data_IF_219342324323
#
_entry.id   IF_219342324323
#
_cell.length_a   1.000
_cell.length_b   1.000
_cell.length_c   1.000
_cell.angle_alpha   90.00
_cell.angle_beta   90.00
_cell.angle_gamma   90.00
#
_symmetry.space_group_name_H-M   'P 1'
#
loop_
_entity.id
_entity.type
_entity.pdbx_description
1 polymer ?
#
# COMPACT_ATOMS: atom_id res chain seq x y z
N UNK A 1 -1.01 17.52 13.14
CA UNK A 1 -0.32 17.21 11.90
C UNK A 1 0.46 18.32 11.81
N UNK A 2 -0.51 19.59 11.49
CA UNK A 2 0.03 20.71 10.96
C UNK A 2 0.83 21.79 12.33
N UNK A 3 0.87 21.44 13.56
CA UNK A 3 1.94 21.95 14.58
C UNK A 3 3.10 21.22 14.77
N UNK A 4 3.49 20.62 13.84
CA UNK A 4 4.48 19.81 13.80
C UNK A 4 5.29 19.84 13.10
N UNK A 5 4.85 20.43 11.54
CA UNK A 5 5.28 20.67 10.11
C UNK A 5 6.63 21.60 10.74
N UNK A 6 7.77 21.49 9.57
CA UNK A 6 8.55 22.83 9.31
C UNK A 6 9.15 21.90 8.50
N UNK A 7 10.14 23.22 8.09
CA UNK A 7 11.11 23.00 6.96
C UNK A 7 12.48 21.94 7.14
N UNK A 8 12.30 21.26 8.27
CA UNK A 8 13.10 19.87 8.74
C UNK A 8 12.56 18.92 8.65
N UNK A 9 11.51 18.72 8.06
CA UNK A 9 10.68 17.39 7.67
C UNK A 9 10.56 17.09 6.65
N UNK A 10 10.88 16.47 6.06
CA UNK A 10 11.48 15.77 4.92
C UNK A 10 10.01 14.74 4.29
N UNK A 11 9.40 13.96 5.27
CA UNK A 11 8.73 13.02 4.58
C UNK A 11 7.28 13.34 5.97
N UNK A 12 6.09 13.57 5.20
CA UNK A 12 5.27 12.87 5.88
C UNK A 12 4.66 11.47 5.19
N UNK A 13 4.31 10.65 6.32
CA UNK A 13 3.93 8.75 5.84
C UNK A 13 2.38 8.92 6.84
N UNK A 14 1.72 8.04 6.32
CA UNK A 14 0.91 7.67 6.65
C UNK A 14 0.45 6.19 5.65
N UNK A 15 -0.48 5.60 6.28
CA UNK A 15 -1.34 4.19 5.96
C UNK A 15 -2.90 4.46 5.71
N UNK A 16 -2.93 4.24 4.52
CA UNK A 16 -4.79 4.32 4.17
C UNK A 16 -5.01 2.68 2.90
N UNK A 17 -5.72 2.04 4.03
CA UNK A 17 -6.21 1.80 5.03
C UNK A 17 -4.89 1.92 6.17
N UNK A 18 -5.01 2.16 7.29
CA UNK A 18 -4.30 2.10 8.17
C UNK A 18 -4.28 0.95 9.68
N UNK A 19 -2.86 0.70 10.08
CA UNK A 19 -3.33 -0.42 11.16
C UNK A 19 -4.63 -0.88 11.53
N UNK A 20 -5.46 -0.14 11.83
CA UNK A 20 -6.55 -0.60 12.60
C UNK A 20 -7.65 -0.47 11.34
N UNK A 21 -7.06 -0.88 10.31
CA UNK A 21 -8.08 -0.69 9.14
C UNK A 21 -8.55 0.14 8.81
N UNK A 22 -8.69 1.25 9.58
CA UNK A 22 -9.93 2.98 8.77
C UNK A 22 -9.08 3.91 7.97
N UNK A 23 -9.95 4.23 7.23
CA UNK A 23 -9.76 4.42 6.41
C UNK A 23 -9.17 6.71 6.78
N UNK A 24 -7.87 7.11 5.88
CA UNK A 24 -7.83 8.27 6.41
C UNK A 24 -8.47 9.24 5.63
N UNK A 25 -10.07 9.91 5.80
CA UNK A 25 -10.18 10.56 5.12
C UNK A 25 -9.75 11.99 4.59
N UNK A 26 -8.74 12.72 5.33
CA UNK A 26 -8.23 14.04 5.35
C UNK A 26 -7.15 13.79 4.65
N UNK A 27 -6.70 12.23 3.64
CA UNK A 27 -5.66 12.30 3.35
C UNK A 27 -5.14 13.10 2.25
N UNK A 28 -6.32 14.58 1.77
CA UNK A 28 -5.82 15.10 0.94
C UNK A 28 -5.34 16.39 1.09
N UNK A 29 -6.00 16.74 2.41
CA UNK A 29 -5.16 17.74 3.45
C UNK A 29 -3.80 17.51 4.06
N UNK A 30 -3.93 16.32 4.40
CA UNK A 30 -2.34 15.81 5.02
C UNK A 30 -1.05 16.12 3.55
N UNK A 31 -1.66 15.49 2.28
CA UNK A 31 -0.97 15.62 1.47
C UNK A 31 -0.24 17.05 1.27
N UNK A 32 -1.25 18.06 0.74
CA UNK A 32 -1.34 19.46 1.02
C UNK A 32 0.01 20.44 1.89
N UNK A 33 -0.80 19.45 3.38
CA UNK A 33 0.44 20.29 4.26
C UNK A 33 1.80 19.47 4.53
N UNK A 34 1.88 18.66 4.02
CA UNK A 34 3.16 18.24 4.01
C UNK A 34 3.99 18.82 2.76
N UNK A 35 3.47 19.28 1.47
CA UNK A 35 3.79 20.14 0.03
C UNK A 35 4.18 21.42 0.85
N UNK A 36 3.12 21.93 1.89
CA UNK A 36 3.07 22.99 2.31
C UNK A 36 4.75 23.29 2.99
N UNK A 37 4.91 22.47 3.40
CA UNK A 37 5.96 22.45 4.77
C UNK A 37 7.29 21.91 3.37
N UNK A 38 7.37 22.14 2.30
CA UNK A 38 8.47 21.24 1.49
C UNK A 38 8.54 19.99 1.80
N UNK A 39 8.09 18.80 1.91
CA UNK A 39 8.00 17.49 2.52
C UNK A 39 7.30 16.87 1.60
N UNK A 40 7.67 15.41 1.33
CA UNK A 40 7.27 14.50 0.17
C UNK A 40 5.60 13.86 1.22
N UNK A 41 4.96 13.18 0.47
CA UNK A 41 3.95 12.82 0.96
C UNK A 41 4.21 11.63 0.73
N UNK A 42 3.88 10.41 1.71
CA UNK A 42 4.33 8.43 1.25
C UNK A 42 3.01 8.38 1.66
N UNK A 43 2.50 7.24 1.07
CA UNK A 43 1.11 6.79 1.45
C UNK A 43 1.61 5.12 1.22
N UNK A 44 1.45 4.28 2.65
CA UNK A 44 1.17 3.38 2.59
C UNK A 44 -0.05 2.11 2.44
N UNK A 45 -0.34 1.59 1.45
CA UNK A 45 -1.55 1.39 1.36
C UNK A 45 -2.06 -0.70 1.01
N UNK A 46 -2.57 -0.75 1.37
CA UNK A 46 -3.57 -2.20 0.97
C UNK A 46 -3.81 -2.54 -0.41
N UNK A 47 -2.95 -3.12 -1.60
CA UNK A 47 -3.42 -3.10 -2.81
C UNK A 47 -4.41 -3.28 -2.90
N UNK A 48 -5.11 -4.46 -2.47
CA UNK A 48 -6.81 -5.31 -2.95
C UNK A 48 -7.46 -3.91 -2.70
N UNK A 49 -7.23 -2.90 -1.70
CA UNK A 49 -8.00 -1.51 -1.28
C UNK A 49 -8.67 -0.78 -2.32
N UNK A 50 -7.25 -0.73 -3.54
CA UNK A 50 -6.99 0.15 -4.62
C UNK A 50 -8.13 -0.34 -6.20
N UNK A 51 -8.99 -1.36 -5.25
CA UNK A 51 -10.16 -1.79 -6.23
C UNK A 51 -11.33 -1.20 -5.89
N UNK A 52 -11.74 -0.41 -4.79
CA UNK A 52 -12.83 -0.02 -4.29
C UNK A 52 -12.40 1.67 -3.34
N UNK A 53 -11.28 2.46 -3.51
CA UNK A 53 -11.25 3.39 -2.72
C UNK A 53 -10.12 4.21 -4.04
N UNK A 54 -10.11 5.51 -3.70
CA UNK A 54 -9.29 6.38 -4.98
C UNK A 54 -7.67 6.25 -4.91
N UNK A 55 -7.19 6.52 -5.63
CA UNK A 55 -5.56 6.07 -5.44
C UNK A 55 -4.53 6.96 -5.22
N UNK A 56 -3.73 6.69 -4.49
CA UNK A 56 -3.14 7.89 -3.70
C UNK A 56 -2.93 8.99 -4.70
N UNK A 57 -2.39 8.72 -5.56
CA UNK A 57 -1.85 9.79 -6.69
C UNK A 57 -2.67 11.11 -6.88
N UNK A 58 -4.31 10.55 -6.46
CA UNK A 58 -5.12 11.15 -7.29
C UNK A 58 -5.43 12.57 -5.85
N UNK A 59 -4.90 12.38 -4.38
CA UNK A 59 -4.98 12.92 -3.59
C UNK A 59 -3.53 13.64 -2.87
N UNK A 60 -2.76 13.72 -3.90
CA UNK A 60 -1.35 14.24 -3.94
C UNK A 60 -0.22 13.28 -3.17
N UNK A 61 -0.27 11.72 -3.11
CA UNK A 61 0.94 10.81 -2.73
C UNK A 61 2.28 11.43 -3.52
N UNK A 62 3.20 11.31 -3.80
CA UNK A 62 4.53 11.56 -4.25
C UNK A 62 4.97 10.23 -4.55
N UNK A 63 4.75 9.33 -3.12
CA UNK A 63 5.47 7.65 -3.20
C UNK A 63 3.90 7.29 -2.58
N UNK A 64 3.98 5.86 -3.27
CA UNK A 64 3.23 4.79 -2.74
C UNK A 64 3.60 3.58 -2.62
N UNK A 65 3.50 2.97 -1.29
CA UNK A 65 4.16 1.07 -1.44
C UNK A 65 3.45 0.61 -0.10
N UNK A 66 3.14 -0.80 -0.48
CA UNK A 66 2.55 -1.76 0.33
C UNK A 66 2.90 -3.12 0.12
N UNK A 67 2.48 -4.20 0.67
CA UNK A 67 3.30 -5.11 0.60
C UNK A 67 2.15 -5.89 -0.86
N UNK A 68 2.75 -6.94 -1.02
CA UNK A 68 2.60 -7.62 -2.33
C UNK A 68 1.64 -9.19 -1.86
N UNK A 69 1.77 -9.32 -0.61
CA UNK A 69 1.02 -10.55 0.09
C UNK A 69 -0.49 -10.84 -0.32
N UNK A 70 -1.48 -9.89 -0.65
CA UNK A 70 -2.71 -10.04 -0.72
C UNK A 70 -2.56 -10.45 -2.36
N UNK A 71 -1.52 -10.20 -2.94
CA UNK A 71 -1.70 -10.37 -4.79
C UNK A 71 -1.48 -11.98 -5.11
N UNK A 72 -2.03 -12.61 -4.36
CA UNK A 72 -1.75 -14.16 -4.54
C UNK A 72 -0.92 -15.20 -3.74
N UNK A 73 -0.02 -14.19 -2.90
CA UNK A 73 1.31 -14.68 -2.06
C UNK A 73 0.80 -15.51 -1.21
N UNK A 74 1.33 -16.76 -1.18
CA UNK A 74 0.58 -17.44 0.00
C UNK A 74 1.78 -17.36 1.38
N UNK A 75 1.24 -17.98 2.55
CA UNK A 75 1.85 -17.77 3.47
C UNK A 75 3.02 -19.20 3.31
N UNK A 76 3.67 -19.22 2.17
CA UNK A 76 4.73 -20.48 2.14
C UNK A 76 5.97 -20.61 3.43
N UNK A 77 5.64 -21.44 4.05
CA UNK A 77 6.39 -21.67 5.55
C UNK A 77 7.07 -20.55 6.06
N UNK A 78 6.33 -19.32 6.12
CA UNK A 78 6.72 -18.23 6.40
C UNK A 78 6.54 -17.14 5.88
N UNK A 79 6.27 -17.28 4.84
CA UNK A 79 5.66 -16.40 4.08
C UNK A 79 6.52 -15.96 2.48
N UNK A 80 6.26 -15.51 1.51
CA UNK A 80 7.02 -14.64 0.38
C UNK A 80 6.91 -13.54 0.61
N UNK A 81 7.57 -12.78 0.95
CA UNK A 81 8.06 -11.51 1.44
C UNK A 81 8.51 -10.67 0.38
N UNK A 82 7.20 -9.58 -0.57
CA UNK A 82 7.98 -8.69 -1.45
C UNK A 82 6.53 -7.59 -1.53
N UNK A 83 7.67 -6.50 -1.72
CA UNK A 83 6.71 -5.15 -1.22
C UNK A 83 6.84 -4.72 -2.65
N UNK A 84 5.91 -3.17 -3.25
CA UNK A 84 5.99 -2.38 -3.86
C UNK A 84 6.36 -0.88 -3.82
N UNK A 85 6.69 -0.18 -4.35
CA UNK A 85 7.39 1.26 -4.27
C UNK A 85 6.82 1.70 -5.89
N UNK A 86 6.12 2.59 -6.10
CA UNK A 86 5.18 3.16 -6.95
C UNK A 86 5.71 5.09 -7.01
N UNK A 87 6.43 5.64 -7.84
CA UNK A 87 6.67 7.42 -8.26
C UNK A 87 5.85 7.43 -9.23
N UNK A 88 5.80 8.90 -9.63
CA UNK A 88 6.23 9.47 -10.81
C UNK A 88 7.33 9.36 -11.75
N UNK A 89 7.32 9.36 -12.82
CA UNK A 89 8.36 9.05 -14.08
C UNK A 89 8.91 10.58 -14.06
N UNK A 90 10.03 10.87 -12.70
CA UNK A 90 10.70 11.92 -12.68
C UNK A 90 12.08 11.77 -12.33
N UNK A 91 13.01 12.28 -13.25
CA UNK A 91 14.42 12.24 -12.45
C UNK A 91 14.74 12.21 -11.20
N UNK A 92 13.80 12.97 -10.23
CA UNK A 92 14.27 13.55 -9.05
C UNK A 92 13.95 12.35 -7.70
N UNK A 93 12.88 11.07 -8.61
CA UNK A 93 12.84 10.36 -7.78
C UNK A 93 13.67 8.39 -8.75
N UNK A 94 13.55 8.73 -10.19
CA UNK A 94 14.27 7.29 -10.75
C UNK A 94 15.60 7.47 -10.35
N UNK A 95 16.46 8.79 -10.62
CA UNK A 95 17.43 8.43 -9.88
C UNK A 95 18.03 7.89 -8.76
N UNK A 96 17.53 8.13 -7.93
CA UNK A 96 17.31 7.16 -6.50
C UNK A 96 17.30 5.88 -6.36
N UNK A 97 16.63 5.56 -7.24
CA UNK A 97 16.23 3.86 -7.45
C UNK A 97 17.72 2.83 -7.69
N UNK A 98 18.34 2.25 -6.78
CA UNK A 98 19.20 1.22 -6.94
C UNK A 98 19.18 0.19 -7.39
N UNK A 99 18.21 0.01 -8.53
CA UNK A 99 18.08 -1.29 -9.32
C UNK A 99 18.14 -0.48 -10.60
N UNK A 100 18.59 -2.00 -11.45
CA UNK A 100 17.66 -1.39 -13.08
C UNK A 100 16.39 -1.99 -12.94
N UNK A 101 15.92 -0.69 -14.08
CA UNK A 101 13.88 -1.10 -14.06
C UNK A 101 13.94 -1.54 -15.30
N UNK A 102 12.95 -2.49 -15.24
CA UNK A 102 12.12 -3.11 -16.52
C UNK A 102 10.91 -2.94 -17.18
N UNK A 103 10.69 -2.85 -17.69
CA UNK A 103 9.15 -3.00 -18.33
C UNK A 103 9.27 -2.74 -19.81
N UNK A 104 8.11 -2.78 -20.33
CA UNK A 104 7.59 -2.51 -21.66
C UNK A 104 7.79 -1.31 -22.70
N UNK A 105 8.47 -1.07 -23.20
CA UNK A 105 9.04 -0.03 -24.06
C UNK A 105 8.80 0.20 -25.33
N UNK A 106 8.50 1.41 -26.02
CA UNK A 106 8.39 1.41 -28.01
C UNK A 106 9.52 0.97 -28.34
N UNK A 107 9.42 0.10 -30.10
CA UNK A 107 10.74 -0.33 -30.58
C UNK A 107 10.94 0.72 -31.68
N UNK A 108 11.94 0.78 -32.18
CA UNK A 108 11.72 1.52 -33.46
C UNK A 108 10.64 1.52 -34.89
N UNK A 109 10.13 0.05 -34.20
CA UNK A 109 9.14 0.25 -35.25
C UNK A 109 7.57 0.53 -34.89
N UNK A 110 6.92 1.38 -35.72
CA UNK A 110 5.49 1.94 -35.28
C UNK A 110 4.58 0.77 -34.93
N UNK A 111 3.92 0.98 -33.54
CA UNK A 111 3.27 -0.01 -32.83
C UNK A 111 3.48 -1.50 -32.21
N UNK A 112 4.98 -1.50 -32.68
CA UNK A 112 5.66 -2.46 -31.93
C UNK A 112 6.22 -1.95 -30.43
N UNK A 113 6.17 -3.10 -29.41
CA UNK A 113 6.67 -2.98 -27.97
C UNK A 113 7.11 -4.08 -27.97
N UNK A 114 8.65 -3.69 -27.06
CA UNK A 114 9.29 -5.31 -25.91
C UNK A 114 9.80 -4.73 -24.77
N UNK A 115 9.56 -5.67 -23.78
CA UNK A 115 10.35 -5.95 -22.62
C UNK A 115 11.60 -5.40 -22.42
N UNK A 116 12.14 -4.23 -22.10
CA UNK A 116 13.41 -3.77 -21.92
C UNK A 116 13.89 -3.04 -20.35
N UNK A 117 14.75 -3.09 -20.48
CA UNK A 117 15.68 -2.19 -19.36
C UNK A 117 15.40 -0.82 -20.01
N UNK A 118 14.48 -0.21 -19.24
CA UNK A 118 13.83 1.30 -19.55
C UNK A 118 14.75 2.33 -19.05
N UNK A 119 15.32 2.12 -17.67
CA UNK A 119 16.08 2.98 -17.20
C UNK A 119 17.28 2.85 -16.49
N UNK A 120 18.53 1.75 -17.37
CA UNK A 120 19.57 1.64 -16.78
C UNK A 120 20.32 2.82 -16.60
N UNK A 121 20.07 3.81 -17.72
CA UNK A 121 20.99 4.94 -17.48
C UNK A 121 20.52 6.27 -16.85
N UNK A 122 19.29 5.44 -15.91
CA UNK A 122 17.97 6.88 -15.33
C UNK A 122 18.30 6.49 -13.75
N UNK A 123 18.90 5.44 -13.70
CA UNK A 123 18.76 4.92 -11.83
C UNK A 123 20.49 4.92 -11.16
N UNK A 124 20.45 5.02 -9.81
CA UNK A 124 21.86 5.43 -9.31
C UNK A 124 22.65 3.74 -9.49
N UNK A 125 22.08 3.00 -10.16
CA UNK A 125 23.04 2.00 -10.46
C UNK A 125 23.79 2.12 -11.66
N UNK A 126 23.05 2.44 -12.70
CA UNK A 126 23.95 2.82 -13.46
C UNK A 126 24.97 3.44 -13.47
N UNK A 127 25.02 5.03 -12.91
CA UNK A 127 25.59 5.89 -13.07
C UNK A 127 26.50 6.38 -11.91
N UNK A 128 26.12 5.69 -10.96
CA UNK A 128 26.52 6.08 -9.54
C UNK A 128 27.13 4.75 -8.58
N UNK A 129 27.66 3.77 -9.27
CA UNK A 129 27.74 2.07 -9.12
C UNK A 129 28.69 1.99 -7.79
N UNK A 130 29.63 2.82 -7.76
CA UNK A 130 30.66 3.50 -6.25
C UNK A 130 29.62 3.82 -5.24
N UNK A 131 28.45 4.59 -5.65
CA UNK A 131 27.97 5.05 -4.63
C UNK A 131 25.96 4.93 -4.50
N UNK A 132 26.21 4.32 -5.41
CA UNK A 132 24.83 3.78 -5.63
C UNK A 132 24.21 3.42 -4.14
N UNK A 133 22.78 3.07 -3.91
CA UNK A 133 22.18 2.63 -2.67
C UNK A 133 22.18 1.42 -2.61
N UNK A 134 21.94 0.67 -1.55
CA UNK A 134 22.06 -0.55 -1.40
C UNK A 134 20.54 -1.23 -1.71
N UNK A 135 20.75 -2.69 -2.08
CA UNK A 135 19.09 -3.13 -2.48
C UNK A 135 19.36 -4.42 -2.20
N UNK A 136 18.19 -5.50 -1.96
CA UNK A 136 18.34 -6.69 -1.75
C UNK A 136 18.48 -7.62 -2.34
N UNK A 137 18.78 -6.94 -3.96
CA UNK A 137 18.54 -7.67 -5.40
C UNK A 137 17.44 -8.56 -6.13
N UNK A 138 17.57 -9.21 -6.22
CA UNK A 138 16.33 -10.16 -7.41
C UNK A 138 15.59 -11.15 -6.55
N UNK A 139 16.33 -11.49 -5.08
CA UNK A 139 15.20 -12.65 -4.64
C UNK A 139 14.08 -12.52 -4.79
N UNK A 140 12.77 -11.41 -4.70
CA UNK A 140 11.37 -11.17 -4.54
C UNK A 140 10.93 -11.20 -6.15
N UNK A 141 11.89 -11.44 -7.10
CA UNK A 141 11.20 -11.20 -8.42
C UNK A 141 10.46 -12.10 -8.73
N UNK A 142 10.10 -13.48 -8.08
CA UNK A 142 9.06 -14.46 -8.34
C UNK A 142 8.30 -14.09 -7.73
N UNK A 143 8.44 -13.20 -6.56
CA UNK A 143 6.60 -13.33 -5.76
C UNK A 143 6.16 -11.54 -6.71
N UNK A 144 7.09 -10.76 -7.17
CA UNK A 144 6.72 -9.77 -8.08
C UNK A 144 5.84 -10.37 -9.29
N UNK A 145 5.85 -11.55 -9.92
CA UNK A 145 5.65 -12.32 -10.75
C UNK A 145 4.55 -12.75 -10.97
N UNK A 146 4.65 -13.44 -9.64
CA UNK A 146 2.84 -14.02 -8.99
C UNK A 146 1.82 -12.69 -8.79
N UNK A 147 2.24 -11.90 -8.15
CA UNK A 147 1.11 -10.49 -8.16
C UNK A 147 0.49 -9.99 -9.38
N UNK A 148 1.58 -9.90 -10.50
CA UNK A 148 1.26 -9.61 -12.09
C UNK A 148 0.60 -11.14 -12.52
N UNK A 149 0.85 -12.34 -12.34
CA UNK A 149 -0.10 -12.79 -12.81
C UNK A 149 -1.65 -12.56 -12.13
N UNK A 150 -1.62 -12.76 -10.87
CA UNK A 150 -2.88 -12.25 -9.94
C UNK A 150 -3.38 -11.57 -10.44
N UNK A 151 -3.01 -9.82 -10.55
CA UNK A 151 -3.37 -8.80 -11.21
C UNK A 151 -4.05 -8.87 -12.47
N UNK A 152 -3.16 -9.46 -13.39
CA UNK A 152 -3.44 -9.69 -15.14
C UNK A 152 -4.83 -10.99 -15.05
N UNK A 153 -5.00 -11.86 -14.18
CA UNK A 153 -6.20 -12.71 -13.99
C UNK A 153 -7.12 -11.75 -13.53
N UNK A 154 -7.27 -11.20 -12.10
CA UNK A 154 -8.23 -10.27 -11.32
C UNK A 154 -8.63 -9.50 -12.74
N UNK A 155 -8.37 -8.77 -13.02
CA UNK A 155 -8.31 -7.54 -13.90
C UNK A 155 -8.71 -6.64 -12.93
N UNK A 156 -9.33 -4.76 -13.44
CA UNK A 156 -9.77 -4.17 -12.61
C UNK A 156 -11.38 -4.53 -11.41
N UNK A 157 -12.02 -5.12 -12.78
CA UNK A 157 -13.15 -5.69 -12.32
C UNK A 157 -13.04 -6.54 -11.07
N UNK A 158 -12.31 -7.55 -11.39
CA UNK A 158 -12.25 -8.80 -10.45
C UNK A 158 -11.67 -8.09 -9.14
N UNK A 159 -10.64 -7.25 -9.57
CA UNK A 159 -10.14 -6.25 -8.13
C UNK A 159 -11.27 -5.26 -7.31
N UNK A 160 -11.85 -4.30 -7.72
CA UNK A 160 -13.16 -4.17 -7.71
C UNK A 160 -14.20 -5.44 -6.93
N UNK A 161 -14.57 -6.74 -7.38
CA UNK A 161 -15.17 -7.29 -7.12
C UNK A 161 -14.88 -8.06 -5.69
N UNK A 162 -13.54 -8.26 -5.52
CA UNK A 162 -12.64 -8.20 -4.27
C UNK A 162 -12.88 -7.71 -3.28
N UNK A 163 -12.85 -6.50 -3.55
CA UNK A 163 -12.68 -5.28 -2.02
C UNK A 163 -13.65 -4.89 -2.13
N UNK A 164 -14.91 -4.99 -2.83
CA UNK A 164 -16.41 -4.74 -2.24
C UNK A 164 -16.74 -6.15 -1.59
N UNK A 165 -16.43 -7.18 -2.20
CA UNK A 165 -16.77 -8.32 -1.13
C UNK A 165 -16.18 -8.52 0.25
N UNK A 166 -15.28 -7.90 0.50
CA UNK A 166 -14.41 -7.91 1.66
C UNK A 166 -14.75 -6.76 2.23
N UNK A 167 -15.01 -5.21 1.87
CA UNK A 167 -16.06 -4.42 2.89
C UNK A 167 -17.07 -5.53 3.17
N UNK A 168 -17.83 -5.56 2.60
CA UNK A 168 -19.23 -5.68 2.63
C UNK A 168 -19.44 -6.68 4.06
N UNK A 169 -18.36 -8.16 3.89
CA UNK A 169 -17.95 -9.15 5.01
C UNK A 169 -17.17 -8.26 6.15
N UNK A 170 -16.46 -7.62 6.03
CA UNK A 170 -16.02 -6.61 6.74
C UNK A 170 -17.00 -5.99 8.12
N UNK A 171 -17.96 -5.13 7.60
CA UNK A 171 -19.21 -4.23 7.77
C UNK A 171 -20.17 -5.30 8.28
N UNK A 172 -20.29 -6.51 7.58
CA UNK A 172 -21.49 -7.36 8.62
C UNK A 172 -20.97 -7.96 9.92
N UNK A 173 -20.01 -8.33 9.58
CA UNK A 173 -19.07 -8.96 10.82
C UNK A 173 -19.22 -7.96 11.93
N UNK A 174 -18.59 -6.45 11.57
CA UNK A 174 -18.50 -5.18 12.85
C UNK A 174 -19.90 -5.31 13.86
N UNK A 175 -20.97 -5.29 12.26
CA UNK A 175 -22.38 -5.04 13.27
C UNK A 175 -22.98 -6.26 13.75
N UNK A 176 -22.75 -7.44 13.54
CA UNK A 176 -23.24 -8.57 13.88
C UNK A 176 -22.30 -8.54 15.66
N UNK A 177 -21.40 -8.49 15.57
CA UNK A 177 -20.53 -8.23 16.87
C UNK A 177 -20.59 -7.30 17.39
N UNK A 178 -20.47 -5.84 17.17
CA UNK A 178 -21.22 -4.48 17.73
C UNK A 178 -22.43 -4.37 18.53
N UNK A 179 -23.16 -5.60 17.81
CA UNK A 179 -25.00 -6.05 18.35
C UNK A 179 -25.00 -6.65 19.91
N UNK A 180 -23.87 -7.27 20.22
CA UNK A 180 -23.49 -8.44 21.51
C UNK A 180 -23.36 -7.11 22.95
N UNK A 181 -23.99 -7.61 23.78
CA UNK A 181 -24.25 -7.21 24.59
C UNK A 181 -22.71 -6.68 25.27
N UNK A 182 -22.55 -5.10 25.58
CA UNK A 182 -21.24 -4.90 26.08
C UNK A 182 -19.99 -4.73 25.16
N UNK A 183 -19.95 -4.77 23.67
CA UNK A 183 -19.25 -5.19 22.82
C UNK A 183 -19.50 -3.61 21.95
N UNK A 184 -18.68 -2.76 21.88
CA UNK A 184 -18.97 -1.92 20.89
C UNK A 184 -17.41 -1.64 19.80
N UNK A 185 -17.46 -0.80 18.19
CA UNK A 185 -16.40 -0.93 17.74
C UNK A 185 -15.81 0.54 18.40
N UNK A 186 -14.48 0.60 18.45
CA UNK A 186 -13.45 1.08 19.23
C UNK A 186 -13.19 2.82 18.27
N UNK A 187 -13.51 2.52 16.94
CA UNK A 187 -13.61 3.63 16.42
C UNK A 187 -14.85 3.76 15.46
N UNK A 188 -15.26 4.82 15.09
CA UNK A 188 -16.14 5.41 14.42
C UNK A 188 -15.57 5.56 13.25
N UNK A 189 -14.72 5.85 12.48
CA UNK A 189 -14.14 5.75 11.28
C UNK A 189 -14.64 4.72 10.27
N UNK A 190 -14.71 4.93 8.81
CA UNK A 190 -15.02 4.34 7.92
C UNK A 190 -13.63 3.20 8.03
N UNK A 191 -13.91 2.10 7.49
CA UNK A 191 -12.75 0.51 7.50
C UNK A 191 -13.07 -0.17 6.40
N UNK A 192 -11.72 -0.55 5.82
CA UNK A 192 -11.57 -2.13 4.75
C UNK A 192 -11.76 -3.14 5.03
N UNK A 193 -11.19 -3.73 5.97
CA UNK A 193 -11.29 -5.04 6.44
C UNK A 193 -11.30 -5.62 7.73
N UNK A 194 -10.40 -4.71 8.03
CA UNK A 194 -10.00 -4.33 9.65
C UNK A 194 -10.81 -3.66 10.42
N UNK A 195 -11.06 -4.12 11.97
CA UNK A 195 -11.81 -3.18 12.83
C UNK A 195 -11.51 -3.64 13.99
N UNK A 196 -11.62 -2.86 14.99
CA UNK A 196 -11.11 -3.30 16.25
C UNK A 196 -12.28 -2.81 17.18
N UNK A 197 -12.59 -3.78 17.74
CA UNK A 197 -13.84 -4.15 19.17
C UNK A 197 -13.50 -3.66 20.41
N UNK A 198 -13.95 -3.35 21.13
CA UNK A 198 -13.66 -2.89 22.74
C UNK A 198 -14.48 -3.89 23.66
N UNK A 199 -14.14 -4.79 24.44
CA UNK A 199 -14.69 -5.37 24.88
C UNK A 199 -14.91 -5.02 26.41
N UNK A 200 -14.11 -3.84 27.06
CA UNK A 200 -14.21 -3.26 28.27
C UNK A 200 -15.25 -3.30 29.15
N UNK A 201 -16.25 -3.05 28.99
CA UNK A 201 -17.95 -3.56 29.67
C UNK A 201 -18.58 -4.95 29.43
N UNK A 202 -17.36 -5.71 28.83
CA UNK A 202 -17.64 -7.11 29.46
C UNK A 202 -17.21 -7.49 30.37
N UNK A 203 -16.36 -7.28 31.38
CA UNK A 203 -15.75 -7.86 32.61
C UNK A 203 -14.56 -8.55 32.03
N UNK A 204 -14.38 -9.05 30.58
CA UNK A 204 -13.67 -10.25 30.32
C UNK A 204 -12.16 -9.22 29.45
N UNK A 205 -11.04 -10.31 29.92
CA UNK A 205 -9.64 -10.21 28.71
C UNK A 205 -9.75 -11.14 27.73
N UNK A 206 -8.94 -10.18 26.77
CA UNK A 206 -8.61 -10.88 25.60
C UNK A 206 -8.56 -11.81 25.21
N UNK A 207 -7.19 -12.12 26.37
CA UNK A 207 -6.93 -13.85 26.98
C UNK A 207 -8.00 -14.93 27.42
N UNK A 208 -8.92 -14.31 28.15
CA UNK A 208 -10.30 -15.28 28.23
C UNK A 208 -11.19 -15.78 27.18
N UNK A 209 -11.32 -14.40 26.18
CA UNK A 209 -12.41 -14.20 25.13
C UNK A 209 -11.69 -15.04 23.69
N UNK A 210 -9.81 -15.02 23.72
CA UNK A 210 -9.11 -16.05 23.07
C UNK A 210 -9.18 -17.38 23.34
N UNK A 211 -9.41 -17.65 24.56
CA UNK A 211 -9.30 -18.94 24.79
C UNK A 211 -10.45 -19.84 24.53
N UNK A 212 -11.99 -18.81 24.86
CA UNK A 212 -13.18 -19.80 24.42
C UNK A 212 -13.41 -19.57 23.08
N UNK A 213 -12.74 -18.91 22.15
CA UNK A 213 -12.67 -19.16 21.00
C UNK A 213 -11.81 -20.52 20.00
#
# INVERSE_FOLDING_TARGET
>A
LKSKLNDSIGVVYFENPNYFGAFEVDSREIANAAHDAGAQCVVGVDPISLGVVAVPHSYGADIVCGDLQPLGIHMNYGGGQSGFMATMDDPTYVLEFPSRLFGICRTNTEGEYAFADVAYDRTSFGHLRDKAKEYVGTQTALWGITAGVYLATMGPQGMQEVGETIMQNAQYAAKQLAALPNVSLRFSAPFFKEFVLDFSKTGKTVAEINKAL
#
